data_IF_686856692215
#
_entry.id   IF_686856692215
#
_cell.length_a   1.000
_cell.length_b   1.000
_cell.length_c   1.000
_cell.angle_alpha   90.00
_cell.angle_beta   90.00
_cell.angle_gamma   90.00
#
_symmetry.space_group_name_H-M   'P 1'
#
loop_
_entity.id
_entity.type
_entity.pdbx_description
1 polymer ?
#
# COMPACT_ATOMS: atom_id res chain seq x y z
N UNK A 1 6.08 13.01 -19.14
CA UNK A 1 4.74 12.40 -18.95
C UNK A 1 5.01 10.97 -18.19
N UNK A 2 6.08 10.78 -17.31
CA UNK A 2 5.27 9.63 -16.36
C UNK A 2 4.16 10.08 -15.29
N UNK A 3 3.19 9.28 -16.18
CA UNK A 3 2.06 9.71 -16.05
C UNK A 3 1.48 9.01 -14.78
N UNK A 4 -0.25 8.92 -14.53
CA UNK A 4 -0.86 8.47 -13.09
C UNK A 4 -0.48 6.92 -13.21
N UNK A 5 0.37 6.14 -14.27
CA UNK A 5 0.29 4.54 -14.08
C UNK A 5 1.01 3.94 -12.69
N UNK A 6 2.14 4.31 -12.17
CA UNK A 6 2.45 3.67 -10.74
C UNK A 6 1.26 3.51 -10.36
N UNK A 7 0.73 4.26 -9.49
CA UNK A 7 -0.33 4.54 -8.49
C UNK A 7 -1.48 3.50 -8.81
N UNK A 8 -1.54 3.39 -10.12
CA UNK A 8 -2.86 2.78 -10.47
C UNK A 8 -2.53 1.18 -10.36
N UNK A 9 -1.71 0.77 -10.73
CA UNK A 9 -0.47 -0.41 -11.01
C UNK A 9 -0.74 -0.80 -9.30
N UNK A 10 -0.19 0.31 -8.56
CA UNK A 10 -0.66 -0.24 -6.90
C UNK A 10 -1.43 -0.65 -6.41
N UNK A 11 -2.44 -0.01 -6.37
CA UNK A 11 -4.22 -0.37 -6.39
C UNK A 11 -4.72 -1.66 -6.51
N UNK A 12 -4.47 -1.43 -8.34
CA UNK A 12 -4.70 -2.63 -8.81
C UNK A 12 -4.32 -4.03 -8.47
N UNK A 13 -2.90 -3.96 -8.38
CA UNK A 13 -2.30 -5.55 -8.18
C UNK A 13 -3.00 -6.01 -6.86
N UNK A 14 -3.04 -5.01 -5.85
CA UNK A 14 -3.31 -5.06 -4.24
C UNK A 14 -4.70 -5.43 -4.12
N UNK A 15 -5.53 -5.01 -5.09
CA UNK A 15 -6.85 -5.35 -5.25
C UNK A 15 -7.15 -6.67 -6.38
N UNK A 16 -5.88 -7.17 -7.03
CA UNK A 16 -6.14 -8.91 -7.21
C UNK A 16 -5.80 -9.53 -6.23
N UNK A 17 -4.68 -8.57 -5.64
CA UNK A 17 -4.25 -10.19 -4.46
C UNK A 17 -5.30 -10.38 -3.44
N UNK A 18 -6.02 -9.20 -2.65
CA UNK A 18 -6.59 -9.28 -2.22
C UNK A 18 -7.87 -10.50 -2.22
N UNK A 19 -8.15 -10.00 -3.56
CA UNK A 19 -9.35 -11.07 -4.13
C UNK A 19 -9.02 -12.52 -4.28
N UNK A 20 -7.56 -12.83 -4.44
CA UNK A 20 -7.16 -13.98 -4.90
C UNK A 20 -6.57 -14.67 -3.21
N UNK A 21 -6.59 -13.77 -2.23
CA UNK A 21 -6.53 -14.25 -0.77
C UNK A 21 -7.63 -14.72 -0.46
N UNK A 22 -8.65 -14.20 -0.37
CA UNK A 22 -9.71 -14.13 -0.09
C UNK A 22 -10.88 -15.92 -0.90
N UNK A 23 -10.10 -15.94 -1.81
CA UNK A 23 -10.72 -17.29 -2.44
C UNK A 23 -9.38 -18.45 -1.91
N UNK A 24 -8.26 -18.30 -1.46
CA UNK A 24 -7.81 -19.23 -0.93
C UNK A 24 -6.90 -19.73 -1.76
N UNK A 25 -5.84 -19.50 -3.22
CA UNK A 25 -5.26 -19.97 -4.29
C UNK A 25 -3.76 -20.45 -3.66
N UNK A 26 -3.69 -21.29 -3.72
CA UNK A 26 -2.49 -21.65 -3.19
C UNK A 26 -1.03 -20.90 -3.45
N UNK A 27 -0.60 -20.54 -2.81
CA UNK A 27 0.71 -20.06 -3.54
C UNK A 27 0.80 -18.37 -3.21
N UNK A 28 -0.12 -17.81 -2.57
CA UNK A 28 -0.68 -16.45 -2.73
C UNK A 28 0.25 -15.90 -1.93
N UNK A 29 0.92 -16.09 -0.78
CA UNK A 29 1.90 -15.57 -0.05
C UNK A 29 3.06 -15.32 -1.10
N UNK A 30 3.36 -16.28 -2.17
CA UNK A 30 4.85 -15.90 -3.16
C UNK A 30 4.52 -14.38 -3.66
N UNK A 31 2.93 -14.11 -4.29
CA UNK A 31 2.80 -13.07 -5.10
C UNK A 31 2.96 -11.80 -4.07
N UNK A 32 2.44 -11.72 -2.80
CA UNK A 32 2.82 -10.80 -1.76
C UNK A 32 4.28 -10.55 -1.53
N UNK A 33 5.15 -12.08 -1.77
CA UNK A 33 6.31 -11.49 -1.28
C UNK A 33 6.94 -10.45 -2.81
N UNK A 34 6.36 -11.12 -3.78
CA UNK A 34 6.85 -10.16 -5.49
C UNK A 34 6.47 -8.98 -5.37
N UNK A 35 5.17 -8.67 -4.64
CA UNK A 35 4.35 -7.14 -4.69
C UNK A 35 5.02 -6.14 -3.58
N UNK A 36 5.73 -6.64 -2.61
CA UNK A 36 6.31 -5.93 -1.37
C UNK A 36 7.65 -5.55 -2.27
N UNK A 37 8.30 -5.97 -2.80
CA UNK A 37 9.46 -5.74 -3.89
C UNK A 37 8.84 -4.68 -4.98
N UNK A 38 7.44 -4.86 -5.76
CA UNK A 38 7.09 -4.06 -6.63
C UNK A 38 7.02 -2.71 -5.64
N UNK A 39 6.26 -2.70 -4.84
CA UNK A 39 5.72 -1.67 -3.75
C UNK A 39 7.56 -0.72 -3.80
N UNK A 40 8.10 -1.32 -2.92
CA UNK A 40 9.77 -1.11 -2.97
C UNK A 40 9.88 -0.14 -3.76
N UNK A 41 10.06 -0.64 -4.98
CA UNK A 41 10.83 -0.33 -6.14
C UNK A 41 9.95 0.84 -7.15
N UNK A 42 8.76 0.81 -6.80
CA UNK A 42 7.68 2.09 -7.56
C UNK A 42 7.86 3.42 -6.57
N UNK A 43 8.39 2.78 -5.04
CA UNK A 43 8.46 4.26 -4.00
C UNK A 43 9.75 5.00 -4.05
N UNK A 44 10.82 4.08 -4.86
CA UNK A 44 12.15 4.66 -4.65
C UNK A 44 12.10 5.98 -5.56
N UNK A 45 11.21 6.08 -6.72
CA UNK A 45 10.32 7.14 -8.00
C UNK A 45 9.44 8.22 -7.22
N UNK A 46 8.61 7.46 -6.39
CA UNK A 46 7.63 8.42 -6.38
C UNK A 46 7.88 9.75 -5.42
N UNK A 47 8.66 10.08 -4.50
CA UNK A 47 8.42 11.13 -3.68
C UNK A 47 9.89 12.74 -4.18
N UNK A 48 9.89 12.01 -5.51
CA UNK A 48 11.20 13.36 -5.90
C UNK A 48 10.50 14.84 -5.70
N UNK A 49 9.04 14.79 -5.92
CA UNK A 49 8.41 16.07 -5.77
C UNK A 49 8.47 16.76 -4.59
N UNK A 50 8.41 16.04 -3.32
CA UNK A 50 8.53 16.48 -2.03
C UNK A 50 9.70 16.75 -1.71
N UNK A 51 11.06 16.07 -2.34
CA UNK A 51 12.11 16.05 -1.88
C UNK A 51 12.56 17.84 -2.33
N UNK A 52 12.18 17.99 -4.00
CA UNK A 52 12.23 19.33 -4.13
C UNK A 52 11.33 20.06 -3.82
N UNK A 53 10.04 19.83 -2.95
CA UNK A 53 9.76 20.97 -2.19
C UNK A 53 10.30 21.49 -1.25
N UNK A 54 10.65 20.74 -0.51
CA UNK A 54 11.36 20.96 0.96
C UNK A 54 12.90 21.15 0.80
N UNK A 55 12.57 21.39 -0.32
CA UNK A 55 14.79 21.64 -0.11
C UNK A 55 15.84 21.09 -0.15
N UNK A 56 15.10 19.55 0.03
CA UNK A 56 16.02 18.04 0.35
C UNK A 56 16.96 17.81 -1.18
N UNK A 57 18.05 17.19 -0.45
CA UNK A 57 18.70 16.66 -1.63
C UNK A 57 18.43 15.39 -1.77
N UNK A 58 18.34 15.08 -3.10
CA UNK A 58 17.82 13.74 -4.30
C UNK A 58 18.53 12.52 -3.38
N UNK A 59 19.64 12.66 -3.10
CA UNK A 59 20.75 11.40 -2.44
C UNK A 59 20.20 10.90 -1.49
N UNK A 60 19.80 12.50 -1.09
CA UNK A 60 19.54 12.17 1.00
C UNK A 60 17.91 11.16 1.22
N UNK A 61 17.05 11.86 0.06
CA UNK A 61 15.35 11.31 -0.03
C UNK A 61 15.87 9.70 -0.69
N UNK A 62 16.64 9.70 -1.91
CA UNK A 62 17.13 8.07 -2.02
C UNK A 62 17.32 7.33 -1.08
N UNK A 63 18.54 7.58 -0.18
CA UNK A 63 19.19 6.95 0.88
C UNK A 63 17.76 6.24 2.40
N UNK A 64 17.30 6.89 1.89
CA UNK A 64 16.33 7.14 3.25
C UNK A 64 15.10 5.65 2.74
N UNK A 65 14.83 6.33 1.53
CA UNK A 65 13.90 5.69 1.05
C UNK A 65 14.59 3.90 0.91
N UNK A 66 16.03 3.69 0.14
CA UNK A 66 16.66 2.37 0.02
C UNK A 66 16.85 1.60 1.53
N UNK A 67 16.91 2.28 2.19
CA UNK A 67 17.30 2.07 3.67
C UNK A 67 15.99 1.40 4.46
N UNK A 68 14.60 2.33 4.13
CA UNK A 68 13.19 1.96 4.58
C UNK A 68 12.76 0.55 4.15
N UNK A 69 12.70 0.81 2.50
CA UNK A 69 12.74 -0.80 2.15
C UNK A 69 13.02 -1.78 1.82
N UNK A 70 14.54 -1.54 1.88
CA UNK A 70 15.67 -2.37 2.11
C UNK A 70 15.76 -3.29 3.31
N UNK A 71 15.23 -2.57 4.76
CA UNK A 71 15.18 -3.52 6.12
C UNK A 71 13.88 -3.70 5.76
N UNK A 72 12.67 -3.70 5.06
CA UNK A 72 11.97 -4.46 4.90
C UNK A 72 11.92 -5.58 4.15
N UNK A 73 12.60 -6.23 3.44
CA UNK A 73 12.98 -6.36 2.41
C UNK A 73 14.09 -7.83 3.10
N UNK A 74 15.01 -6.97 4.10
CA UNK A 74 16.08 -7.50 4.87
C UNK A 74 15.62 -8.81 5.68
N UNK A 75 14.21 -8.18 6.36
CA UNK A 75 13.42 -8.67 7.68
C UNK A 75 12.66 -9.79 7.11
N UNK A 76 12.48 -9.73 6.02
CA UNK A 76 11.42 -10.68 5.21
C UNK A 76 12.53 -12.15 5.12
N UNK A 77 13.78 -11.79 4.20
CA UNK A 77 14.59 -13.07 4.14
C UNK A 77 14.86 -13.50 5.34
N UNK A 78 15.38 -12.65 6.51
CA UNK A 78 15.25 -13.29 7.94
C UNK A 78 14.49 -14.28 7.86
N UNK A 79 13.07 -13.81 7.96
CA UNK A 79 11.83 -14.28 8.60
C UNK A 79 12.25 -15.48 7.70
N UNK A 80 12.11 -15.24 6.61
CA UNK A 80 12.33 -17.35 5.50
C UNK A 80 13.47 -18.07 5.83
N UNK A 81 14.71 -17.36 5.63
CA UNK A 81 15.62 -18.48 6.27
C UNK A 81 15.51 -18.88 7.97
N UNK A 82 15.14 -18.28 8.77
CA UNK A 82 15.01 -18.98 9.97
C UNK A 82 13.47 -19.65 9.93
N UNK A 83 13.32 -20.16 8.80
CA UNK A 83 11.79 -20.77 8.81
C UNK A 83 10.50 -20.31 9.56
N UNK A 84 9.94 -19.17 9.19
CA UNK A 84 9.21 -18.67 9.93
C UNK A 84 8.00 -19.16 8.62
N UNK A 85 8.19 -19.00 7.52
CA UNK A 85 7.46 -19.30 6.23
C UNK A 85 6.72 -20.55 6.87
N UNK A 86 8.16 -21.40 7.19
CA UNK A 86 7.25 -23.15 7.38
C UNK A 86 6.43 -23.55 8.85
N UNK A 87 6.00 -22.41 9.68
CA UNK A 87 5.25 -22.74 10.86
C UNK A 87 4.45 -22.24 10.47
N UNK A 88 3.91 -21.07 9.36
CA UNK A 88 2.69 -20.95 9.28
C UNK A 88 1.93 -21.48 7.92
N UNK A 89 0.63 -21.76 7.69
CA UNK A 89 0.11 -21.92 6.65
C UNK A 89 -0.19 -20.56 5.59
N UNK A 90 -0.16 -20.62 4.39
CA UNK A 90 -0.15 -19.78 3.30
C UNK A 90 -0.68 -18.47 3.47
N UNK A 91 -1.87 -18.78 4.04
CA UNK A 91 -3.04 -17.82 4.70
C UNK A 91 -2.33 -16.85 5.13
N UNK A 92 -2.08 -17.52 6.77
CA UNK A 92 -1.46 -16.86 7.85
C UNK A 92 0.07 -16.09 7.49
N UNK A 93 0.72 -16.57 6.61
CA UNK A 93 1.81 -15.90 6.53
C UNK A 93 1.61 -14.86 4.89
N UNK A 94 0.75 -14.80 4.17
CA UNK A 94 -0.01 -13.59 3.60
C UNK A 94 -0.58 -12.26 4.48
N UNK A 95 -1.14 -12.88 5.27
CA UNK A 95 -1.58 -12.00 6.11
C UNK A 95 -0.96 -11.29 6.95
N UNK A 96 0.25 -11.97 7.13
CA UNK A 96 1.56 -11.66 7.70
C UNK A 96 2.32 -10.06 6.76
N UNK A 97 2.56 -10.72 5.81
CA UNK A 97 3.28 -10.03 4.68
C UNK A 97 2.45 -9.27 4.04
N UNK A 98 1.07 -8.99 4.50
CA UNK A 98 0.32 -7.20 4.24
C UNK A 98 0.25 -6.88 5.30
N UNK A 99 0.24 -7.03 6.52
CA UNK A 99 0.39 -6.05 7.82
C UNK A 99 2.09 -5.54 7.69
N UNK A 100 3.27 -5.90 7.05
CA UNK A 100 4.02 -5.45 6.95
C UNK A 100 3.89 -4.58 5.82
N UNK A 101 3.28 -5.00 4.96
CA UNK A 101 3.43 -3.69 4.19
C UNK A 101 2.52 -2.62 4.48
N UNK A 102 1.70 -2.55 4.64
CA UNK A 102 0.71 -1.78 5.64
C UNK A 102 1.22 -0.92 6.13
N UNK A 103 2.21 -1.20 7.34
CA UNK A 103 2.74 -0.93 8.37
C UNK A 103 4.26 -0.31 7.85
N UNK A 104 5.01 -0.73 7.13
CA UNK A 104 5.84 -0.41 6.21
C UNK A 104 5.62 1.32 5.38
N UNK A 105 4.91 0.86 4.64
CA UNK A 105 3.75 2.18 3.82
C UNK A 105 3.37 3.55 4.31
N UNK A 106 2.80 3.19 5.73
CA UNK A 106 2.97 4.03 7.06
C UNK A 106 3.63 4.56 7.83
N UNK A 107 4.83 3.90 7.84
CA UNK A 107 6.04 4.67 8.32
C UNK A 107 6.88 5.04 7.30
N UNK A 108 6.62 5.05 6.00
CA UNK A 108 7.03 6.33 4.75
C UNK A 108 6.15 7.08 4.88
N UNK A 109 5.06 6.85 4.70
CA UNK A 109 4.41 8.22 4.21
C UNK A 109 4.66 9.14 5.86
N UNK A 110 5.07 8.88 7.22
CA UNK A 110 5.36 9.71 8.09
C UNK A 110 6.68 10.40 7.64
N UNK A 111 7.86 9.56 7.31
CA UNK A 111 8.77 10.00 7.15
C UNK A 111 9.47 10.13 6.03
N UNK A 112 9.28 9.71 4.91
CA UNK A 112 9.90 10.00 3.31
C UNK A 112 8.82 10.57 2.67
N UNK A 113 7.70 10.26 2.27
CA UNK A 113 6.76 10.36 1.18
C UNK A 113 5.46 10.31 1.53
N UNK A 114 4.73 11.05 2.07
CA UNK A 114 3.44 11.46 2.72
C UNK A 114 1.91 10.87 1.71
N UNK A 115 2.35 10.72 0.23
CA UNK A 115 1.51 10.06 -0.16
C UNK A 115 1.32 8.50 -0.20
N UNK A 116 2.39 8.26 0.59
CA UNK A 116 2.09 6.94 1.11
C UNK A 116 1.27 6.56 2.15
N UNK A 117 0.64 7.51 2.45
CA UNK A 117 -0.33 7.31 3.50
C UNK A 117 -1.75 6.59 3.35
N UNK A 118 -2.66 7.27 2.38
CA UNK A 118 -3.46 6.67 1.17
C UNK A 118 -3.44 5.23 1.18
N UNK A 119 -1.82 4.92 0.63
CA UNK A 119 -1.86 3.19 0.45
C UNK A 119 -1.44 2.47 1.37
N UNK A 120 -1.20 2.71 2.17
CA UNK A 120 -0.71 2.42 4.16
C UNK A 120 -1.91 2.19 4.69
N UNK A 121 -3.03 3.10 4.52
CA UNK A 121 -4.07 3.02 4.87
C UNK A 121 -4.87 2.11 4.44
N UNK A 122 -5.35 1.97 3.47
CA UNK A 122 -5.91 0.99 2.29
C UNK A 122 -5.27 -0.62 2.22
N UNK A 123 -3.79 -0.69 2.71
CA UNK A 123 -2.85 -1.77 2.57
C UNK A 123 -3.60 -2.18 4.39
N UNK A 124 -3.86 -1.62 5.19
CA UNK A 124 -4.37 -1.64 6.45
C UNK A 124 -5.53 -2.52 6.53
N UNK A 125 -6.44 -1.68 5.67
CA UNK A 125 -7.74 -2.07 5.37
C UNK A 125 -7.61 -3.57 5.24
N UNK A 126 -7.02 -3.43 3.52
CA UNK A 126 -6.86 -4.92 3.05
C UNK A 126 -6.76 -5.84 4.32
N UNK A 127 -5.29 -5.85 4.81
CA UNK A 127 -5.06 -6.49 6.22
C UNK A 127 -6.25 -7.28 7.58
N UNK A 128 -7.22 -5.70 7.41
CA UNK A 128 -7.84 -6.52 8.41
C UNK A 128 -9.31 -7.15 8.02
N UNK A 129 -9.60 -6.88 6.98
CA UNK A 129 -10.68 -7.73 6.07
C UNK A 129 -10.29 -9.00 5.87
N UNK A 130 -8.66 -9.65 5.38
CA UNK A 130 -8.23 -10.33 5.72
C UNK A 130 -8.23 -11.46 6.54
N UNK A 131 -8.07 -10.72 7.92
CA UNK A 131 -8.16 -11.15 9.22
C UNK A 131 -9.30 -11.75 9.98
N UNK A 132 -10.27 -10.81 9.40
CA UNK A 132 -12.17 -10.70 9.84
C UNK A 132 -12.94 -11.01 8.99
N UNK A 133 -12.57 -12.18 8.25
CA UNK A 133 -13.39 -12.02 6.63
C UNK A 133 -15.45 -12.17 6.73
N UNK A 134 -15.74 -12.31 7.96
CA UNK A 134 -17.06 -12.65 8.12
C UNK A 134 -17.55 -11.59 9.56
N UNK A 135 -18.47 -10.93 9.18
CA UNK A 135 -19.34 -10.09 9.79
C UNK A 135 -18.30 -8.63 10.18
N UNK A 136 -17.58 -8.19 9.42
CA UNK A 136 -16.80 -7.16 9.40
C UNK A 136 -17.05 -6.13 9.76
N UNK A 137 -16.82 -5.30 11.05
CA UNK A 137 -17.44 -4.19 11.30
C UNK A 137 -17.27 -2.65 10.81
N UNK A 138 -15.76 -2.81 10.00
CA UNK A 138 -15.26 -2.21 9.13
C UNK A 138 -16.24 -1.95 8.13
N UNK A 139 -16.76 -2.79 7.50
CA UNK A 139 -17.44 -2.80 6.02
C UNK A 139 -19.17 -2.51 6.42
N UNK A 140 -19.43 -2.86 7.87
CA UNK A 140 -21.13 -2.17 8.22
C UNK A 140 -20.51 -0.83 8.38
N UNK A 141 -19.91 -0.10 9.31
CA UNK A 141 -19.73 1.47 9.21
C UNK A 141 -19.43 1.86 7.77
N UNK A 142 -18.27 1.69 7.39
CA UNK A 142 -18.46 2.00 5.76
C UNK A 142 -19.38 2.11 4.71
N UNK A 143 -20.24 0.70 4.94
CA UNK A 143 -21.15 0.83 4.55
C UNK A 143 -22.58 1.74 4.86
N UNK A 144 -22.50 2.20 6.09
CA UNK A 144 -23.75 2.87 6.19
C UNK A 144 -23.09 4.66 5.76
N UNK A 145 -21.84 4.84 5.88
CA UNK A 145 -21.93 5.94 5.73
C UNK A 145 -21.77 6.40 4.26
N UNK A 146 -21.49 5.26 3.08
CA UNK A 146 -21.82 4.79 1.23
C UNK A 146 -23.28 4.71 1.31
N UNK A 147 -24.27 4.41 2.29
CA UNK A 147 -25.34 3.99 2.26
C UNK A 147 -25.78 2.93 1.16
N UNK A 148 -24.73 1.93 1.44
CA UNK A 148 -24.72 0.66 0.83
C UNK A 148 -25.28 -0.64 1.70
N UNK A 149 -26.26 -0.95 1.00
CA UNK A 149 -27.10 -2.14 1.45
C UNK A 149 -26.20 -3.42 1.92
N UNK A 150 -26.14 -4.48 3.03
CA UNK A 150 -25.54 -4.99 2.73
C UNK A 150 -23.89 -5.09 2.78
N UNK A 151 -23.03 -4.31 2.80
CA UNK A 151 -21.94 -4.16 2.31
C UNK A 151 -20.85 -5.10 3.31
N UNK A 152 -21.36 -5.95 4.12
CA UNK A 152 -20.67 -6.81 4.78
C UNK A 152 -20.46 -8.47 3.93
N UNK A 153 -21.62 -8.15 3.27
CA UNK A 153 -21.50 -9.12 2.00
C UNK A 153 -21.24 -8.89 0.59
N UNK A 154 -20.50 -7.93 0.62
CA UNK A 154 -19.71 -7.71 -0.47
C UNK A 154 -18.66 -7.22 0.18
N UNK A 155 -18.10 -7.85 0.36
CA UNK A 155 -16.11 -6.95 0.88
C UNK A 155 -15.33 -6.47 -0.26
N UNK A 156 -15.75 -7.55 -1.11
CA UNK A 156 -14.62 -7.27 -2.32
C UNK A 156 -15.06 -6.28 -3.05
N UNK A 157 -16.43 -5.91 -3.26
CA UNK A 157 -17.27 -4.33 -3.60
C UNK A 157 -16.45 -3.52 -2.91
N UNK A 158 -16.58 -3.37 -1.85
CA UNK A 158 -16.40 -2.73 -0.96
C UNK A 158 -14.49 -1.87 -0.85
N UNK A 159 -13.92 -3.01 -1.34
CA UNK A 159 -12.51 -3.07 -1.80
C UNK A 159 -11.84 -2.23 -2.74
N UNK A 160 -13.16 -2.11 -3.90
CA UNK A 160 -12.87 -1.55 -5.08
C UNK A 160 -13.39 -0.22 -5.08
N UNK A 161 -14.51 -0.39 -4.30
CA UNK A 161 -14.90 1.33 -3.78
C UNK A 161 -13.81 2.17 -3.19
N UNK A 162 -13.06 1.55 -1.95
CA UNK A 162 -12.11 2.20 -1.11
C UNK A 162 -10.90 2.56 -1.81
N UNK A 163 -10.53 1.53 -2.72
CA UNK A 163 -9.21 1.45 -3.38
C UNK A 163 -9.38 2.49 -4.18
N UNK A 164 -10.28 2.80 -4.95
CA UNK A 164 -10.87 3.95 -6.07
C UNK A 164 -10.62 5.17 -4.74
N UNK A 165 -11.34 5.33 -4.33
CA UNK A 165 -11.21 6.68 -3.23
C UNK A 165 -9.73 7.16 -2.96
N UNK A 166 -8.75 5.73 -2.46
CA UNK A 166 -7.55 6.06 -1.69
C UNK A 166 -6.53 6.76 -2.98
N UNK A 167 -6.95 6.23 -4.04
CA UNK A 167 -6.40 6.38 -5.45
C UNK A 167 -6.55 7.92 -5.40
N UNK A 168 -8.33 8.05 -5.59
CA UNK A 168 -8.33 9.81 -5.80
C UNK A 168 -7.94 10.53 -4.79
N UNK A 169 -7.38 10.80 -3.91
CA UNK A 169 -7.26 11.00 -3.09
C UNK A 169 -5.65 11.05 -2.86
N UNK A 170 -4.34 10.31 -3.25
CA UNK A 170 -3.45 10.14 -3.68
C UNK A 170 -2.92 10.87 -4.95
N UNK A 171 -3.92 10.67 -5.92
CA UNK A 171 -4.04 11.69 -6.94
C UNK A 171 -4.02 13.04 -6.64
N UNK A 172 -4.88 13.41 -5.92
CA UNK A 172 -5.18 14.98 -5.51
C UNK A 172 -4.01 15.50 -4.97
N UNK A 173 -2.88 15.05 -3.72
CA UNK A 173 -2.09 15.60 -3.27
C UNK A 173 -0.96 15.42 -4.50
N UNK A 174 -0.83 14.47 -5.34
CA UNK A 174 -0.08 14.57 -6.11
C UNK A 174 -0.22 15.75 -7.01
N UNK A 175 -1.59 15.77 -7.33
CA UNK A 175 -1.97 17.44 -8.21
C UNK A 175 -1.31 18.47 -7.38
N UNK A 176 -1.73 18.55 -6.13
CA UNK A 176 -1.04 19.78 -5.10
C UNK A 176 -0.11 20.37 -5.76
N UNK A 177 1.18 19.34 -5.68
CA UNK A 177 2.37 19.05 -5.28
C UNK A 177 3.06 19.37 -6.50
N UNK A 178 2.85 19.17 -7.47
CA UNK A 178 2.95 19.90 -9.11
C UNK A 178 2.45 21.62 -9.22
N UNK A 179 1.24 21.72 -8.10
CA UNK A 179 0.93 23.24 -8.69
C UNK A 179 2.16 24.12 -7.59
N UNK A 180 2.33 23.65 -6.37
CA UNK A 180 3.38 24.07 -5.74
C UNK A 180 4.33 24.22 -6.14
N UNK A 181 5.51 23.24 -6.91
CA UNK A 181 6.64 22.88 -7.34
C UNK A 181 6.70 24.35 -8.51
N UNK A 182 5.36 24.11 -9.52
CA UNK A 182 5.08 24.85 -10.70
C UNK A 182 5.16 26.60 -9.78
N UNK A 183 4.76 26.80 -8.80
CA UNK A 183 4.42 28.23 -7.95
C UNK A 183 6.26 28.51 -7.76
N UNK A 184 6.92 27.19 -6.91
CA UNK A 184 8.04 27.48 -6.77
C UNK A 184 9.33 27.73 -7.64
N UNK A 185 8.98 27.48 -8.85
CA UNK A 185 9.55 28.10 -10.00
C UNK A 185 9.74 29.18 -10.70
N UNK A 186 8.73 29.69 -10.53
CA UNK A 186 8.02 30.87 -10.88
C UNK A 186 8.18 31.81 -10.21
N UNK A 187 8.57 32.24 -8.82
CA UNK A 187 8.79 33.05 -8.05
C UNK A 187 10.78 33.17 -7.94
#
# INVERSE_FOLDING_TARGET
MFSLTPSIILYAVAIILYGLSGQGVAGISRYWEMYIVLVALISLGSGWGQAYLGNRSYLWYLTRQIIHWGALIALLYMLNTQGIRMLMNDQQYSLMLVYLLAFASLLAAVHVDFKLIFFGTFMTYCAYLLSVPQNNPVLVEIGKQLNIADAAAKPFTMTIIIAAAALVLTLVVRGLMRSSIASKRAG
#
